data_IF_643977692309
#
_entry.id   IF_643977692309
#
_cell.length_a   1.000
_cell.length_b   1.000
_cell.length_c   1.000
_cell.angle_alpha   90.00
_cell.angle_beta   90.00
_cell.angle_gamma   90.00
#
_symmetry.space_group_name_H-M   'P 1'
#
loop_
_entity.id
_entity.type
_entity.pdbx_description
1 polymer ?
#
# COMPACT_ATOMS: atom_id res chain seq x y z
N UNK A 1 9.88 -22.86 7.99
CA UNK A 1 10.31 -21.52 8.71
C UNK A 1 9.34 -20.59 9.66
N UNK A 2 8.09 -21.01 9.18
CA UNK A 2 6.97 -20.42 10.04
C UNK A 2 6.61 -21.06 11.25
N UNK A 3 6.74 -22.31 10.85
CA UNK A 3 6.72 -22.99 12.33
C UNK A 3 7.22 -23.21 13.28
N UNK A 4 8.69 -22.91 13.67
CA UNK A 4 9.32 -22.87 14.91
C UNK A 4 9.10 -21.42 15.85
N UNK A 5 8.86 -20.44 15.18
CA UNK A 5 8.37 -19.41 15.64
C UNK A 5 7.58 -19.11 16.66
N UNK A 6 6.13 -20.27 17.03
CA UNK A 6 4.83 -20.00 17.28
C UNK A 6 5.58 -20.68 18.70
N UNK A 7 6.48 -21.73 18.74
CA UNK A 7 6.25 -22.16 20.45
C UNK A 7 6.95 -21.07 21.58
N UNK A 8 7.39 -19.84 21.44
CA UNK A 8 7.75 -19.01 22.41
C UNK A 8 6.13 -18.36 22.50
N UNK A 9 5.46 -17.53 21.48
CA UNK A 9 4.23 -17.01 22.14
C UNK A 9 3.36 -18.00 22.86
N UNK A 10 3.13 -19.19 22.13
CA UNK A 10 2.33 -20.19 22.87
C UNK A 10 2.87 -20.86 24.53
N UNK A 11 3.90 -20.34 24.76
CA UNK A 11 4.63 -20.54 25.84
C UNK A 11 4.25 -19.37 26.94
N UNK A 12 4.49 -18.39 26.04
CA UNK A 12 4.26 -17.25 26.93
C UNK A 12 2.66 -17.25 26.95
N UNK A 13 1.71 -17.30 26.89
CA UNK A 13 0.11 -17.66 26.78
C UNK A 13 -0.22 -18.63 28.17
N UNK A 14 1.21 -19.78 28.45
CA UNK A 14 0.91 -20.75 29.48
C UNK A 14 1.27 -19.93 30.93
N UNK A 15 2.46 -19.34 30.70
CA UNK A 15 3.38 -18.73 31.23
C UNK A 15 2.39 -17.60 32.33
N UNK A 16 1.65 -16.67 31.23
CA UNK A 16 0.69 -16.09 31.85
C UNK A 16 -0.60 -16.58 32.32
N UNK A 17 -1.01 -17.24 32.24
CA UNK A 17 -2.06 -18.35 32.44
C UNK A 17 -2.18 -19.25 33.95
N UNK A 18 -0.74 -19.66 34.14
CA UNK A 18 -0.07 -20.70 34.96
C UNK A 18 0.60 -19.95 36.38
N UNK A 19 1.47 -19.06 36.09
CA UNK A 19 2.51 -18.51 36.89
C UNK A 19 2.45 -16.55 36.49
N UNK A 20 1.53 -15.86 36.39
CA UNK A 20 1.10 -14.31 35.72
C UNK A 20 1.83 -13.71 36.63
N UNK A 21 2.55 -13.51 37.62
CA UNK A 21 3.76 -12.73 38.53
C UNK A 21 4.66 -13.10 37.62
N UNK A 22 5.30 -14.32 37.48
CA UNK A 22 6.42 -14.44 37.09
C UNK A 22 6.60 -14.14 35.59
N UNK A 23 5.68 -14.51 34.78
CA UNK A 23 4.79 -13.64 33.34
C UNK A 23 5.41 -12.43 33.44
N UNK A 24 4.81 -11.29 34.39
CA UNK A 24 5.41 -10.07 34.40
C UNK A 24 6.44 -9.90 34.45
N UNK A 25 7.32 -10.14 35.20
CA UNK A 25 8.78 -10.24 35.64
C UNK A 25 9.48 -10.80 34.75
N UNK A 26 9.26 -11.34 33.86
CA UNK A 26 9.70 -12.12 32.68
C UNK A 26 9.72 -11.58 31.57
N UNK A 27 8.53 -10.90 31.49
CA UNK A 27 8.28 -9.85 30.09
C UNK A 27 9.13 -8.54 30.12
N UNK A 28 9.17 -7.88 31.61
CA UNK A 28 10.13 -6.84 32.10
C UNK A 28 11.37 -6.90 31.91
N UNK A 29 11.81 -7.87 32.33
CA UNK A 29 13.49 -8.17 31.95
C UNK A 29 13.73 -8.73 30.35
N UNK A 30 12.48 -8.52 29.58
CA UNK A 30 12.83 -8.98 27.89
C UNK A 30 13.32 -10.70 27.65
N UNK A 31 13.37 -11.17 28.89
CA UNK A 31 13.95 -13.11 28.70
C UNK A 31 13.21 -13.81 28.62
N UNK A 32 11.79 -13.63 28.71
CA UNK A 32 10.89 -14.65 28.10
C UNK A 32 10.88 -15.14 26.79
N UNK A 33 11.10 -14.57 25.86
CA UNK A 33 11.63 -14.93 24.14
C UNK A 33 12.82 -15.86 24.12
N UNK A 34 13.60 -15.08 24.83
CA UNK A 34 14.81 -15.62 24.71
C UNK A 34 14.96 -17.12 25.10
N UNK A 35 14.44 -17.00 26.65
CA UNK A 35 14.53 -18.29 27.38
C UNK A 35 13.96 -19.41 26.28
N UNK A 36 12.61 -19.42 26.22
CA UNK A 36 11.69 -20.49 25.35
C UNK A 36 11.90 -20.54 24.01
N UNK A 37 12.72 -19.55 23.20
CA UNK A 37 13.38 -20.32 21.78
C UNK A 37 13.84 -20.70 21.88
N UNK A 38 15.50 -20.96 22.99
CA UNK A 38 16.91 -21.69 22.64
C UNK A 38 15.91 -23.19 23.52
N UNK A 39 14.99 -23.09 24.44
CA UNK A 39 14.62 -24.25 25.32
C UNK A 39 14.02 -25.18 24.33
N UNK A 40 12.51 -24.56 23.00
CA UNK A 40 11.96 -25.31 22.17
C UNK A 40 12.49 -25.67 20.48
N UNK A 41 13.46 -24.24 20.27
CA UNK A 41 13.89 -24.99 19.13
C UNK A 41 14.87 -26.50 19.24
N UNK A 42 15.58 -26.60 20.56
CA UNK A 42 16.92 -27.38 20.57
C UNK A 42 15.88 -28.63 21.44
N UNK A 43 14.78 -28.68 21.69
CA UNK A 43 14.18 -29.67 22.49
C UNK A 43 14.76 -30.03 24.03
N UNK A 44 15.35 -28.90 24.49
CA UNK A 44 16.14 -28.67 25.75
C UNK A 44 17.70 -29.10 25.56
N UNK A 45 17.81 -29.90 24.29
CA UNK A 45 19.28 -30.29 24.35
C UNK A 45 20.30 -29.36 24.48
N UNK A 46 20.18 -28.49 24.31
CA UNK A 46 21.85 -27.38 24.31
C UNK A 46 21.42 -27.13 25.94
N UNK A 47 20.50 -27.28 26.55
CA UNK A 47 20.48 -26.81 27.88
C UNK A 47 20.22 -27.52 29.02
N UNK A 48 20.22 -28.96 28.85
CA UNK A 48 20.34 -30.11 29.96
C UNK A 48 21.46 -31.13 29.82
N UNK A 49 21.65 -32.14 30.34
CA UNK A 49 23.15 -32.67 30.37
C UNK A 49 22.21 -34.51 29.04
N UNK A 50 22.86 -34.48 28.36
CA UNK A 50 22.87 -35.37 27.59
C UNK A 50 21.97 -36.59 28.15
N UNK A 51 22.06 -37.23 29.31
CA UNK A 51 21.29 -38.57 30.09
C UNK A 51 19.81 -38.16 30.26
N UNK A 52 19.85 -36.54 30.82
CA UNK A 52 18.74 -36.36 30.79
C UNK A 52 18.14 -35.77 30.04
N UNK A 53 18.58 -35.41 28.59
CA UNK A 53 17.76 -34.67 27.50
C UNK A 53 17.06 -36.42 26.61
N UNK A 54 17.85 -37.78 26.58
CA UNK A 54 17.16 -38.93 26.62
C UNK A 54 15.99 -39.24 26.83
N UNK A 55 15.44 -39.12 27.99
CA UNK A 55 14.39 -39.24 28.72
C UNK A 55 13.03 -38.13 28.40
N UNK A 56 13.65 -36.83 28.06
CA UNK A 56 12.76 -35.52 27.28
C UNK A 56 12.41 -35.75 26.38
N UNK A 57 13.14 -36.31 25.32
CA UNK A 57 12.86 -37.10 23.82
C UNK A 57 12.25 -37.99 24.05
N UNK A 58 12.46 -38.68 24.63
CA UNK A 58 11.23 -40.24 24.21
C UNK A 58 9.96 -40.41 24.48
N UNK A 59 9.76 -39.11 25.40
CA UNK A 59 8.90 -38.68 26.29
C UNK A 59 8.26 -38.08 25.09
N UNK A 60 8.86 -36.95 24.34
CA UNK A 60 8.45 -35.99 23.34
C UNK A 60 8.16 -36.66 22.11
N UNK A 61 8.78 -37.84 21.65
CA UNK A 61 7.91 -38.63 20.82
C UNK A 61 6.84 -39.73 21.28
N UNK A 62 6.91 -40.00 22.66
CA UNK A 62 5.65 -40.61 22.78
C UNK A 62 4.55 -39.98 22.71
N UNK A 63 4.58 -39.18 23.57
CA UNK A 63 2.99 -38.19 24.24
C UNK A 63 3.21 -35.92 23.06
N UNK A 64 4.31 -35.83 22.41
CA UNK A 64 4.24 -35.15 21.81
C UNK A 64 4.71 -33.86 22.18
N UNK A 65 4.61 -32.96 21.60
CA UNK A 65 4.76 -31.50 22.00
C UNK A 65 4.64 -30.99 23.54
N UNK A 66 3.60 -30.98 23.94
CA UNK A 66 2.43 -30.89 25.32
C UNK A 66 3.44 -30.52 26.29
N UNK A 67 4.46 -31.85 26.36
CA UNK A 67 5.67 -32.18 27.34
C UNK A 67 6.13 -31.50 27.30
N UNK A 68 7.44 -30.91 26.44
CA UNK A 68 8.18 -29.17 26.46
C UNK A 68 7.45 -28.23 26.98
N UNK A 69 6.29 -27.68 26.73
CA UNK A 69 5.13 -26.60 27.46
C UNK A 69 4.97 -27.30 28.87
N UNK A 70 4.89 -28.55 29.50
CA UNK A 70 4.92 -28.67 30.73
C UNK A 70 5.66 -28.55 31.34
N UNK A 71 7.23 -29.11 30.87
CA UNK A 71 8.24 -29.28 31.41
C UNK A 71 9.16 -27.74 31.46
N UNK A 72 8.54 -26.99 30.40
CA UNK A 72 9.29 -25.45 30.58
C UNK A 72 8.36 -24.63 31.45
N UNK A 73 7.24 -24.83 32.13
CA UNK A 73 6.65 -24.51 33.23
C UNK A 73 7.33 -24.90 34.24
N UNK A 74 7.25 -25.88 34.42
CA UNK A 74 7.85 -27.01 35.48
C UNK A 74 8.92 -26.24 36.19
N UNK A 75 10.53 -25.88 35.21
CA UNK A 75 11.39 -25.49 35.38
C UNK A 75 11.27 -24.35 36.01
N UNK A 76 10.41 -23.64 35.21
CA UNK A 76 9.77 -21.87 35.74
C UNK A 76 9.08 -21.66 37.28
N UNK A 77 8.37 -22.79 37.74
CA UNK A 77 7.78 -22.78 38.83
C UNK A 77 8.86 -23.41 39.87
N UNK A 78 9.61 -24.32 39.51
CA UNK A 78 10.44 -24.45 40.94
C UNK A 78 11.54 -23.61 40.99
N UNK A 79 11.90 -22.80 40.51
CA UNK A 79 12.83 -21.50 40.79
C UNK A 79 12.21 -19.70 40.35
N UNK A 80 10.47 -20.03 40.95
CA UNK A 80 10.18 -18.72 41.04
C UNK A 80 10.53 -17.69 42.05
N UNK A 81 10.63 -18.75 42.99
CA UNK A 81 11.02 -17.68 44.09
C UNK A 81 12.18 -16.62 43.43
N UNK A 82 13.28 -17.70 43.15
CA UNK A 82 14.76 -16.62 43.02
C UNK A 82 14.31 -16.42 41.81
N UNK A 83 13.37 -16.16 40.59
CA UNK A 83 13.40 -15.59 39.35
C UNK A 83 12.36 -14.64 39.76
N UNK A 84 11.85 -14.26 40.69
CA UNK A 84 11.36 -13.29 41.11
C UNK A 84 11.95 -12.11 42.04
N UNK A 85 12.95 -12.40 42.76
CA UNK A 85 14.22 -11.95 43.32
C UNK A 85 15.12 -11.04 42.60
N UNK A 86 15.25 -11.82 40.92
CA UNK A 86 16.48 -11.28 40.20
C UNK A 86 16.65 -9.99 39.93
N UNK A 87 17.47 -9.45 39.77
CA UNK A 87 17.46 -8.12 39.33
C UNK A 87 17.92 -7.81 37.76
N UNK A 88 18.61 -8.10 37.33
CA UNK A 88 18.32 -8.52 35.78
C UNK A 88 18.08 -9.53 35.02
N UNK A 89 18.40 -9.63 33.78
CA UNK A 89 18.18 -10.61 32.86
C UNK A 89 19.42 -11.79 32.86
N UNK A 90 21.07 -10.98 32.95
CA UNK A 90 21.61 -11.99 33.57
C UNK A 90 21.78 -12.83 35.08
N UNK A 91 21.17 -12.53 36.12
CA UNK A 91 20.70 -13.34 36.86
C UNK A 91 19.91 -14.26 36.45
N UNK A 92 18.79 -13.42 36.00
CA UNK A 92 17.95 -14.78 35.61
C UNK A 92 18.24 -15.89 35.26
N UNK A 93 18.95 -15.74 34.05
CA UNK A 93 19.71 -16.63 33.08
C UNK A 93 20.50 -17.61 33.57
N UNK A 94 21.36 -16.82 34.58
CA UNK A 94 21.94 -17.78 35.14
C UNK A 94 21.60 -18.95 36.54
N UNK A 95 20.14 -17.78 37.37
CA UNK A 95 19.72 -19.25 37.91
C UNK A 95 19.17 -20.87 37.19
N UNK A 96 18.32 -20.03 35.96
CA UNK A 96 18.23 -21.30 35.07
C UNK A 96 19.37 -22.01 34.78
N UNK A 97 19.94 -21.53 34.00
CA UNK A 97 21.23 -22.23 33.87
C UNK A 97 22.38 -23.16 34.63
N UNK A 98 22.02 -22.79 36.45
CA UNK A 98 22.79 -23.36 37.50
C UNK A 98 21.43 -24.38 38.09
N UNK A 99 20.51 -24.26 37.98
CA UNK A 99 19.93 -25.04 38.20
C UNK A 99 19.53 -26.20 37.22
N UNK A 100 19.52 -26.16 36.36
CA UNK A 100 19.12 -27.57 34.94
C UNK A 100 20.65 -28.02 34.46
N UNK A 101 21.83 -27.27 35.27
CA UNK A 101 23.04 -27.78 35.06
C UNK A 101 23.52 -29.06 36.76
N UNK A 102 22.23 -28.75 37.65
CA UNK A 102 22.26 -29.78 38.68
C UNK A 102 21.93 -31.11 37.68
N UNK A 103 21.25 -31.31 37.08
CA UNK A 103 21.19 -33.23 36.34
C UNK A 103 22.48 -33.50 36.01
N UNK A 104 23.73 -32.87 36.07
CA UNK A 104 25.08 -33.00 35.71
C UNK A 104 25.80 -33.80 36.67
N UNK A 105 25.04 -34.27 37.47
CA UNK A 105 25.83 -35.34 38.98
C UNK A 105 26.26 -36.34 38.51
N UNK A 106 27.37 -36.39 38.48
CA UNK A 106 27.77 -37.98 38.16
C UNK A 106 27.40 -39.29 38.73
N UNK A 107 26.92 -39.06 39.42
CA UNK A 107 25.85 -40.16 40.33
C UNK A 107 24.47 -40.30 39.16
N UNK A 108 24.50 -41.41 38.25
CA UNK A 108 23.57 -41.93 37.44
C UNK A 108 21.86 -42.26 38.04
N UNK A 109 22.27 -42.63 39.01
CA UNK A 109 21.12 -43.18 39.87
C UNK A 109 19.82 -41.62 40.25
N UNK A 110 21.10 -40.63 40.66
CA UNK A 110 20.53 -40.00 41.25
C UNK A 110 19.73 -38.80 40.11
N UNK A 111 20.56 -38.90 38.57
CA UNK A 111 20.25 -37.88 38.15
C UNK A 111 18.76 -38.61 36.91
N UNK A 112 18.80 -40.03 37.23
CA UNK A 112 17.41 -40.46 36.67
C UNK A 112 16.14 -40.15 37.84
N UNK A 113 16.46 -40.27 39.00
CA UNK A 113 15.49 -39.72 39.57
C UNK A 113 15.12 -38.43 39.91
N UNK A 114 16.23 -37.55 39.74
CA UNK A 114 16.06 -35.88 39.28
C UNK A 114 15.13 -35.60 38.29
N UNK A 115 15.28 -36.05 37.14
CA UNK A 115 14.55 -35.86 35.84
C UNK A 115 12.95 -36.63 35.75
N UNK A 116 13.51 -37.84 36.32
CA UNK A 116 11.90 -38.46 36.30
C UNK A 116 10.89 -37.74 36.99
N UNK A 117 11.32 -37.57 38.24
CA UNK A 117 10.60 -36.55 39.17
C UNK A 117 9.80 -35.12 38.43
N UNK A 118 10.79 -34.13 37.90
CA UNK A 118 10.87 -32.97 37.00
C UNK A 118 9.69 -32.90 36.41
N UNK A 119 9.40 -34.38 34.82
CA UNK A 119 8.42 -34.88 34.41
C UNK A 119 7.29 -35.34 35.27
N UNK A 120 7.09 -36.19 35.74
CA UNK A 120 6.34 -36.17 37.27
C UNK A 120 5.43 -35.45 37.46
N UNK A 121 6.09 -34.69 37.62
CA UNK A 121 5.56 -33.30 38.16
C UNK A 121 5.05 -31.91 37.32
N UNK A 122 5.62 -32.37 36.16
CA UNK A 122 5.13 -31.39 34.98
C UNK A 122 3.86 -32.02 34.39
N UNK A 123 3.62 -33.51 34.63
CA UNK A 123 2.44 -33.96 34.08
C UNK A 123 1.31 -33.57 35.42
N UNK A 124 1.56 -33.47 36.26
CA UNK A 124 0.66 -33.67 37.36
C UNK A 124 -0.09 -32.33 37.29
N UNK A 125 1.09 -31.08 37.28
CA UNK A 125 0.71 -29.70 37.79
C UNK A 125 0.18 -29.06 36.21
N UNK A 126 0.68 -29.78 35.27
CA UNK A 126 -0.22 -29.31 33.74
C UNK A 126 -0.42 -29.78 33.25
N UNK A 127 -1.61 -31.14 33.84
CA UNK A 127 -2.07 -31.97 32.56
C UNK A 127 -2.92 -31.82 32.01
N UNK A 128 -3.83 -30.38 31.98
CA UNK A 128 -4.76 -29.27 31.37
C UNK A 128 -4.10 -28.91 30.06
N UNK A 129 -2.94 -29.27 29.75
CA UNK A 129 -2.06 -28.65 28.48
C UNK A 129 -2.64 -29.77 27.83
N UNK A 130 -3.29 -29.17 26.24
CA UNK A 130 -3.74 -30.44 25.68
C UNK A 130 -3.16 -29.90 24.37
N UNK A 131 -3.09 -31.13 23.23
CA UNK A 131 -2.24 -30.36 21.54
C UNK A 131 -3.52 -29.74 20.83
N UNK A 132 -4.65 -29.73 21.13
CA UNK A 132 -5.49 -29.32 20.73
C UNK A 132 -5.46 -27.63 20.74
N UNK A 133 -5.44 -27.41 22.42
CA UNK A 133 -5.06 -25.66 22.00
C UNK A 133 -3.83 -25.49 22.32
N UNK A 134 -3.12 -26.00 22.36
CA UNK A 134 -2.15 -25.63 21.36
C UNK A 134 -1.89 -25.17 20.19
N UNK A 135 -2.72 -26.17 19.31
CA UNK A 135 -2.66 -25.81 17.56
C UNK A 135 -3.95 -24.73 17.87
N UNK A 136 -4.57 -24.56 18.52
CA UNK A 136 -5.58 -23.58 18.60
C UNK A 136 -4.15 -21.94 18.59
N UNK A 137 -4.29 -21.97 19.89
CA UNK A 137 -3.22 -20.66 20.00
C UNK A 137 -2.07 -20.89 18.85
N UNK A 138 -1.69 -21.27 18.29
CA UNK A 138 -0.79 -21.39 17.50
C UNK A 138 -1.39 -21.12 16.14
N UNK A 139 -2.56 -21.32 15.61
CA UNK A 139 -3.19 -20.37 14.89
C UNK A 139 -3.76 -19.18 15.14
N UNK A 140 -4.18 -18.58 16.47
CA UNK A 140 -4.30 -17.90 16.87
C UNK A 140 -3.17 -16.78 16.76
N UNK A 141 -1.57 -16.95 16.87
CA UNK A 141 -0.80 -16.21 16.77
C UNK A 141 -0.29 -16.40 15.45
N UNK A 142 0.15 -17.31 14.90
CA UNK A 142 0.15 -17.18 12.84
C UNK A 142 -0.67 -15.96 12.73
N UNK A 143 -2.13 -16.29 12.84
CA UNK A 143 -3.43 -15.31 12.18
C UNK A 143 -2.67 -13.74 12.80
N UNK A 144 -2.50 -13.92 13.90
CA UNK A 144 -1.88 -12.33 14.41
C UNK A 144 -0.45 -11.68 13.70
N UNK A 145 0.28 -12.66 13.36
CA UNK A 145 1.71 -11.93 12.83
C UNK A 145 1.04 -12.11 11.56
N UNK A 146 0.40 -12.61 10.64
CA UNK A 146 0.09 -12.42 9.05
C UNK A 146 -0.39 -11.36 9.07
N UNK A 147 -1.82 -10.44 10.16
CA UNK A 147 -2.28 -9.12 10.62
C UNK A 147 -1.17 -7.85 10.89
N UNK A 148 -0.09 -8.30 11.54
CA UNK A 148 0.94 -7.71 12.20
C UNK A 148 1.84 -6.80 10.88
N UNK A 149 1.75 -8.01 10.10
CA UNK A 149 2.74 -7.94 8.88
C UNK A 149 1.76 -7.30 8.01
N UNK A 150 1.06 -7.72 7.53
CA UNK A 150 -0.15 -6.57 6.68
C UNK A 150 -0.24 -5.57 7.11
N UNK A 151 -0.48 -5.13 8.49
CA UNK A 151 -0.50 -3.48 8.70
C UNK A 151 0.75 -2.80 8.66
N UNK A 152 1.99 -3.41 9.26
CA UNK A 152 3.14 -2.90 8.66
C UNK A 152 3.05 -2.51 7.41
N UNK A 153 2.74 -3.25 6.44
CA UNK A 153 2.40 -2.73 5.07
C UNK A 153 1.81 -2.00 4.25
N UNK A 154 0.41 -1.58 5.47
CA UNK A 154 -0.48 -0.52 4.54
C UNK A 154 -0.02 0.76 5.70
N UNK A 155 1.05 0.62 6.88
CA UNK A 155 1.36 1.83 7.53
C UNK A 155 2.49 1.63 6.97
N UNK A 156 3.32 1.24 6.01
CA UNK A 156 4.33 1.24 5.31
C UNK A 156 4.31 2.43 3.95
N UNK A 157 3.20 1.76 3.36
CA UNK A 157 2.86 2.47 2.42
C UNK A 157 1.87 3.90 2.51
N UNK A 158 1.21 3.62 3.18
CA UNK A 158 0.98 4.82 3.67
C UNK A 158 1.77 6.34 3.99
N UNK A 159 2.55 6.39 4.37
CA UNK A 159 3.45 7.32 5.39
C UNK A 159 4.36 7.54 3.99
N UNK A 160 4.86 6.50 3.32
CA UNK A 160 5.92 6.81 1.80
C UNK A 160 5.05 7.65 0.76
N UNK A 161 3.59 7.40 0.73
CA UNK A 161 3.09 8.21 -0.40
C UNK A 161 2.04 9.04 0.07
N UNK A 162 2.06 9.45 1.54
CA UNK A 162 1.42 10.50 1.92
C UNK A 162 1.24 12.23 1.51
N UNK A 163 3.17 12.44 1.00
CA UNK A 163 3.67 13.41 0.30
C UNK A 163 3.04 13.67 -1.15
N UNK A 164 2.33 12.86 -1.75
CA UNK A 164 2.55 12.50 -3.06
C UNK A 164 0.83 12.75 -2.96
N UNK A 165 -0.35 12.98 -2.00
CA UNK A 165 -1.19 12.78 -2.35
C UNK A 165 -2.44 13.53 -1.00
N UNK A 166 -3.19 14.24 -1.86
CA UNK A 166 -4.22 15.18 -0.61
C UNK A 166 -5.39 13.85 0.22
N UNK A 167 -5.02 12.96 -0.10
CA UNK A 167 -5.50 11.59 0.23
C UNK A 167 -5.03 11.63 2.26
N UNK A 168 -5.80 11.35 2.98
CA UNK A 168 -5.69 11.40 4.57
C UNK A 168 -4.98 9.72 4.27
N UNK A 169 -4.86 9.08 5.67
CA UNK A 169 -3.33 7.78 5.97
C UNK A 169 -4.61 7.06 5.92
N UNK A 170 -5.92 7.09 6.40
CA UNK A 170 -6.85 6.28 6.51
C UNK A 170 -7.22 5.67 4.85
N UNK A 171 -7.59 7.13 4.27
CA UNK A 171 -8.14 6.66 2.48
C UNK A 171 -6.97 5.93 2.00
N UNK A 172 -5.53 6.05 2.20
CA UNK A 172 -4.16 5.60 1.37
C UNK A 172 -4.18 4.00 1.88
N UNK A 173 -4.48 3.62 2.90
CA UNK A 173 -4.26 2.65 3.85
C UNK A 173 -5.62 1.91 3.13
N UNK A 174 -6.93 2.39 2.79
CA UNK A 174 -8.08 1.28 1.92
C UNK A 174 -7.39 1.35 0.59
N UNK A 175 -7.11 2.08 -0.11
CA UNK A 175 -6.69 1.83 -1.25
C UNK A 175 -5.50 1.15 -1.68
N UNK A 176 -4.92 0.92 -0.72
CA UNK A 176 -3.63 0.71 -0.96
C UNK A 176 -3.86 -1.24 -0.93
N UNK A 177 -4.94 -1.17 0.42
CA UNK A 177 -5.33 -2.74 0.63
C UNK A 177 -6.10 -3.06 -0.85
N UNK A 178 -7.07 -2.46 -1.46
CA UNK A 178 -7.50 -2.60 -3.02
C UNK A 178 -6.68 -3.09 -3.59
N UNK A 179 -5.39 -2.56 -3.98
CA UNK A 179 -4.60 -2.10 -5.22
C UNK A 179 -3.61 -3.58 -5.01
N UNK A 180 -3.28 -3.65 -3.91
CA UNK A 180 -2.87 -4.70 -3.51
C UNK A 180 -3.43 -6.29 -3.94
N UNK A 181 -4.85 -6.43 -3.23
CA UNK A 181 -5.71 -7.32 -3.35
C UNK A 181 -5.46 -7.66 -5.26
N UNK A 182 -6.13 -6.68 -5.47
CA UNK A 182 -6.45 -6.78 -7.65
C UNK A 182 -5.02 -6.87 -8.01
N UNK A 183 -3.83 -6.44 -7.27
CA UNK A 183 -2.22 -6.70 -7.96
C UNK A 183 -1.80 -8.23 -8.12
N UNK A 184 -2.35 -8.69 -6.93
CA UNK A 184 -2.04 -10.32 -6.79
C UNK A 184 -2.71 -10.84 -7.99
N UNK A 185 -3.63 -10.70 -8.44
CA UNK A 185 -4.75 -11.18 -9.50
C UNK A 185 -3.77 -11.75 -10.35
N UNK A 186 -2.44 -10.95 -10.70
CA UNK A 186 -1.69 -11.24 -12.14
C UNK A 186 -0.17 -11.71 -11.57
N UNK A 187 -0.17 -11.76 -10.15
CA UNK A 187 1.54 -12.27 -9.58
C UNK A 187 1.94 -13.75 -10.32
N UNK A 188 2.57 -13.96 -11.11
CA UNK A 188 3.27 -15.07 -12.01
C UNK A 188 4.67 -15.31 -11.01
N UNK A 189 5.12 -14.51 -10.68
CA UNK A 189 6.90 -14.80 -10.27
C UNK A 189 7.56 -13.90 -8.97
N UNK A 190 7.65 -14.43 -8.27
CA UNK A 190 9.31 -13.84 -6.98
C UNK A 190 9.37 -12.49 -7.05
N UNK A 191 9.11 -12.40 -5.46
CA UNK A 191 9.07 -10.90 -4.79
C UNK A 191 10.72 -10.77 -4.73
N UNK A 192 11.39 -9.72 -5.37
CA UNK A 192 12.92 -9.29 -4.79
C UNK A 192 12.84 -8.55 -3.38
N UNK A 193 13.31 -9.07 -2.02
CA UNK A 193 13.29 -9.07 -1.18
C UNK A 193 13.83 -7.48 -0.83
N UNK A 194 14.54 -7.10 -1.73
CA UNK A 194 15.15 -5.65 -1.49
C UNK A 194 14.59 -4.22 -1.85
N UNK A 195 13.02 -4.43 -2.63
CA UNK A 195 12.60 -3.54 -2.52
C UNK A 195 11.07 -3.42 -1.45
N UNK A 196 10.66 -2.18 -1.80
CA UNK A 196 9.64 -2.04 -0.86
C UNK A 196 8.51 -2.32 -1.24
N UNK A 197 7.58 -2.95 -0.44
CA UNK A 197 6.30 -3.78 -1.30
C UNK A 197 5.34 -2.93 -1.59
N UNK A 198 5.23 -1.61 -1.52
CA UNK A 198 5.02 -1.10 -2.58
C UNK A 198 5.12 -0.82 -3.67
N UNK A 199 6.34 -0.95 -4.26
CA UNK A 199 7.45 -0.68 -5.30
C UNK A 199 7.50 -2.15 -5.68
N UNK A 200 6.90 -3.16 -5.22
CA UNK A 200 6.95 -4.49 -5.96
C UNK A 200 5.86 -4.56 -6.33
N UNK A 201 4.34 -4.25 -6.01
CA UNK A 201 2.82 -4.19 -6.71
C UNK A 201 3.00 -3.47 -7.70
N UNK A 202 2.46 -4.29 -8.88
CA UNK A 202 2.25 -3.38 -10.05
C UNK A 202 1.09 -3.94 -10.63
N UNK A 203 0.33 -3.24 -11.39
CA UNK A 203 -1.10 -3.22 -12.00
C UNK A 203 -0.80 -3.06 -13.80
N UNK A 204 -1.18 -4.27 -14.41
CA UNK A 204 -1.16 -3.81 -15.37
C UNK A 204 -3.01 -3.77 -16.29
N UNK A 205 -3.07 -3.22 -17.62
CA UNK A 205 -4.04 -2.77 -18.10
C UNK A 205 -5.75 -3.32 -17.53
N UNK A 206 -5.70 -4.41 -17.18
CA UNK A 206 -7.11 -5.55 -16.94
C UNK A 206 -7.00 -4.73 -15.43
N UNK A 207 -5.98 -4.91 -14.68
CA UNK A 207 -6.08 -5.03 -13.39
C UNK A 207 -6.32 -3.44 -13.19
N UNK A 208 -6.29 -2.58 -13.78
CA UNK A 208 -6.64 -1.27 -13.68
C UNK A 208 -7.94 -0.56 -14.01
N UNK A 209 -8.08 -1.15 -14.84
CA UNK A 209 -10.02 -1.39 -15.82
C UNK A 209 -10.65 -2.09 -14.09
N UNK A 210 -10.35 -2.96 -13.21
CA UNK A 210 -10.91 -3.39 -12.51
C UNK A 210 -10.61 -2.10 -11.49
N UNK A 211 -10.02 -1.85 -11.00
CA UNK A 211 -9.94 -0.63 -10.11
C UNK A 211 -10.23 0.49 -10.35
N UNK A 212 -10.36 1.27 -11.43
CA UNK A 212 -11.28 1.80 -12.46
C UNK A 212 -13.10 2.18 -11.74
N UNK A 213 -13.71 0.31 -11.99
CA UNK A 213 -14.89 0.01 -11.51
C UNK A 213 -15.05 0.31 -10.22
N UNK A 214 -14.02 -0.09 -9.17
CA UNK A 214 -14.53 0.56 -7.81
C UNK A 214 -14.24 2.02 -7.24
N UNK A 215 -12.53 1.93 -7.55
CA UNK A 215 -12.35 3.72 -6.71
C UNK A 215 -12.71 4.84 -7.86
N UNK A 216 -12.79 4.66 -9.15
CA UNK A 216 -12.50 5.78 -9.96
C UNK A 216 -13.88 6.79 -9.80
N UNK A 217 -14.20 7.83 -9.74
CA UNK A 217 -14.88 8.40 -9.57
C UNK A 217 -15.77 8.80 -11.56
N UNK A 218 -14.97 8.29 -12.60
CA UNK A 218 -15.24 8.86 -13.84
C UNK A 218 -15.51 7.17 -14.18
N UNK A 219 -15.43 6.24 -13.57
CA UNK A 219 -15.89 4.64 -14.08
C UNK A 219 -17.60 4.80 -14.39
N UNK A 220 -18.19 5.51 -14.59
CA UNK A 220 -19.75 5.71 -14.73
C UNK A 220 -20.15 5.67 -16.01
N UNK A 221 -21.39 6.07 -16.74
CA UNK A 221 -21.75 6.13 -17.99
C UNK A 221 -21.94 5.90 -19.06
N UNK A 222 -21.50 5.31 -20.47
CA UNK A 222 -21.70 4.59 -21.16
C UNK A 222 -20.47 4.87 -21.58
N UNK A 223 -20.15 3.45 -21.84
CA UNK A 223 -18.75 2.61 -22.33
C UNK A 223 -17.69 3.36 -21.44
N UNK A 224 -17.21 3.41 -20.09
CA UNK A 224 -16.64 3.82 -19.14
C UNK A 224 -14.85 3.26 -19.63
N UNK A 225 -15.20 2.07 -20.08
CA UNK A 225 -13.35 1.34 -20.23
C UNK A 225 -13.14 2.44 -21.37
N UNK A 226 -13.52 2.98 -22.17
CA UNK A 226 -12.94 4.22 -23.36
C UNK A 226 -12.21 4.70 -22.80
N UNK A 227 -12.63 5.84 -21.57
CA UNK A 227 -11.87 6.72 -21.25
C UNK A 227 -10.90 6.29 -20.23
N UNK A 228 -11.29 5.25 -19.07
CA UNK A 228 -10.05 4.20 -18.45
C UNK A 228 -8.73 4.03 -19.16
N UNK A 229 -9.34 3.54 -20.56
CA UNK A 229 -8.05 2.81 -21.33
C UNK A 229 -7.30 4.12 -21.65
N UNK A 230 -7.64 5.22 -21.82
CA UNK A 230 -7.16 6.69 -21.86
C UNK A 230 -6.10 7.20 -21.23
N UNK A 231 -6.66 7.15 -20.21
CA UNK A 231 -6.50 7.56 -18.54
C UNK A 231 -5.19 6.45 -18.40
N UNK A 232 -5.24 5.23 -19.05
CA UNK A 232 -4.10 4.36 -18.57
C UNK A 232 -3.21 4.66 -19.22
N UNK A 233 -3.63 4.63 -21.05
CA UNK A 233 -2.55 5.22 -22.20
C UNK A 233 -1.70 6.29 -21.23
N UNK A 234 -1.94 7.65 -20.74
CA UNK A 234 -1.55 8.21 -20.68
C UNK A 234 -0.91 8.56 -19.36
N UNK A 235 -1.55 7.53 -18.66
CA UNK A 235 -0.54 7.61 -16.98
C UNK A 235 0.36 6.80 -17.22
N UNK A 236 0.46 5.85 -18.62
CA UNK A 236 1.88 4.75 -18.22
C UNK A 236 2.91 5.46 -19.40
N UNK A 237 2.64 6.69 -19.95
CA UNK A 237 3.87 7.38 -20.75
C UNK A 237 4.76 7.38 -20.29
N UNK A 238 5.52 7.56 -18.50
CA UNK A 238 6.46 7.51 -18.23
C UNK A 238 6.75 5.98 -17.34
N UNK A 239 6.49 5.14 -17.54
CA UNK A 239 6.31 4.02 -17.10
C UNK A 239 6.69 2.80 -17.79
N UNK A 240 8.28 1.96 -17.83
CA UNK A 240 8.15 0.89 -18.73
C UNK A 240 8.73 0.19 -17.35
N UNK A 241 7.61 -1.42 -17.67
CA UNK A 241 6.90 -1.62 -18.26
C UNK A 241 5.51 -1.25 -18.30
N UNK A 242 4.65 -1.55 -19.29
CA UNK A 242 3.11 -1.52 -18.98
C UNK A 242 2.66 -1.43 -17.67
N UNK A 243 3.34 -1.00 -16.65
CA UNK A 243 3.02 -1.62 -15.20
C UNK A 243 3.19 0.00 -14.35
N UNK A 244 1.65 0.00 -13.41
CA UNK A 244 1.77 1.41 -12.77
C UNK A 244 1.63 0.72 -11.47
N UNK A 245 2.67 1.19 -10.66
CA UNK A 245 3.01 1.10 -9.17
C UNK A 245 2.07 1.99 -8.69
N UNK A 246 1.98 1.55 -7.05
CA UNK A 246 1.45 2.26 -6.19
C UNK A 246 1.38 4.00 -5.79
N UNK A 247 2.47 4.51 -6.10
CA UNK A 247 2.90 5.80 -6.21
C UNK A 247 2.24 6.60 -7.46
N UNK A 248 2.47 6.09 -8.24
CA UNK A 248 2.05 6.64 -9.64
C UNK A 248 0.26 6.72 -9.83
N UNK A 249 -0.50 5.72 -9.26
CA UNK A 249 -1.52 5.30 -9.58
C UNK A 249 -2.24 6.01 -8.32
N UNK A 250 -2.05 6.40 -6.66
CA UNK A 250 -2.47 7.54 -5.68
C UNK A 250 -2.34 8.61 -5.90
N UNK A 251 -1.34 8.96 -6.55
CA UNK A 251 -1.43 10.89 -6.81
C UNK A 251 -2.35 10.85 -8.33
N UNK A 252 -2.82 9.88 -9.04
CA UNK A 252 -3.56 10.11 -10.30
C UNK A 252 -4.89 9.52 -9.22
N UNK A 253 -5.21 8.88 -8.52
CA UNK A 253 -6.35 8.76 -8.10
C UNK A 253 -6.89 10.54 -6.62
N UNK A 254 -5.40 10.94 -6.67
CA UNK A 254 -6.01 12.19 -6.21
C UNK A 254 -5.98 13.17 -7.03
N UNK A 255 -5.99 13.54 -8.19
CA UNK A 255 -6.13 14.09 -9.21
C UNK A 255 -7.62 13.73 -9.31
N UNK A 256 -8.29 12.94 -9.89
CA UNK A 256 -9.90 12.48 -10.11
C UNK A 256 -10.29 12.91 -8.93
N UNK A 257 -9.85 12.71 -7.28
CA UNK A 257 -10.92 13.21 -6.52
C UNK A 257 -10.58 14.33 -5.61
N UNK A 258 -9.39 15.03 -5.74
CA UNK A 258 -9.20 15.85 -4.76
C UNK A 258 -8.84 17.37 -5.46
N UNK A 259 -8.24 17.17 -6.85
CA UNK A 259 -8.42 18.38 -7.35
C UNK A 259 -9.45 19.30 -7.98
N UNK A 260 -9.21 20.42 -8.31
CA UNK A 260 -9.92 21.66 -8.71
C UNK A 260 -10.48 20.89 -10.58
N UNK A 261 -11.59 21.85 -10.94
CA UNK A 261 -12.44 21.36 -11.79
C UNK A 261 -11.00 21.70 -13.11
N UNK A 262 -10.14 22.59 -13.00
CA UNK A 262 -8.82 22.84 -14.10
C UNK A 262 -7.85 21.63 -14.03
N UNK A 263 -7.72 21.29 -13.30
CA UNK A 263 -6.95 19.94 -13.31
C UNK A 263 -7.71 18.67 -13.85
N UNK A 264 -8.77 18.61 -13.37
CA UNK A 264 -9.42 17.68 -14.47
C UNK A 264 -9.63 17.93 -15.67
N UNK A 265 -9.89 19.02 -15.90
CA UNK A 265 -9.97 19.22 -17.69
C UNK A 265 -8.69 19.23 -18.32
N UNK A 266 -7.74 18.89 -17.89
CA UNK A 266 -6.19 19.21 -18.00
C UNK A 266 -6.04 17.51 -18.10
N UNK A 267 -6.46 16.69 -17.51
CA UNK A 267 -6.02 15.01 -17.25
C UNK A 267 -7.03 14.30 -18.92
N UNK A 268 -8.64 15.51 -18.95
CA UNK A 268 -9.14 15.01 -20.08
C UNK A 268 -8.94 15.75 -21.23
N UNK A 269 -8.02 16.29 -21.33
CA UNK A 269 -7.69 17.00 -22.52
C UNK A 269 -6.39 16.66 -23.09
N UNK A 270 -5.43 16.13 -22.35
CA UNK A 270 -4.01 15.47 -22.55
C UNK A 270 -4.33 14.01 -22.69
N UNK A 271 -5.61 13.67 -22.12
CA UNK A 271 -5.76 12.04 -22.53
C UNK A 271 -6.24 11.53 -24.05
N UNK A 272 -6.39 13.11 -24.53
CA UNK A 272 -7.38 12.84 -26.24
C UNK A 272 -6.18 13.38 -27.16
N UNK A 273 -5.18 13.88 -26.92
CA UNK A 273 -4.06 14.19 -27.70
C UNK A 273 -3.08 13.17 -28.71
N UNK A 274 -2.70 13.07 -29.22
CA UNK A 274 -2.14 11.80 -30.67
C UNK A 274 -0.64 11.99 -30.44
N UNK A 275 -0.09 13.42 -29.73
CA UNK A 275 1.50 13.63 -29.56
C UNK A 275 1.85 12.96 -28.64
N UNK A 276 2.22 12.10 -28.58
CA UNK A 276 2.99 11.38 -27.13
C UNK A 276 4.01 12.20 -26.43
N UNK A 277 4.86 12.58 -26.90
CA UNK A 277 6.16 13.70 -26.61
C UNK A 277 6.09 14.84 -25.95
N UNK A 278 4.62 15.55 -26.51
CA UNK A 278 3.70 16.80 -25.94
C UNK A 278 3.11 16.48 -24.86
N UNK A 279 2.29 15.19 -24.91
CA UNK A 279 1.52 14.74 -23.51
C UNK A 279 2.55 14.29 -22.38
N UNK A 280 3.68 13.57 -23.00
CA UNK A 280 4.54 13.35 -21.65
C UNK A 280 4.94 14.26 -20.62
N UNK A 281 5.79 15.20 -21.62
CA UNK A 281 6.13 17.01 -21.40
C UNK A 281 4.74 17.84 -20.55
N UNK A 282 3.90 17.91 -20.50
CA UNK A 282 2.66 18.15 -20.03
C UNK A 282 2.19 17.24 -19.09
N UNK A 283 1.94 16.33 -19.01
CA UNK A 283 1.72 15.32 -18.37
C UNK A 283 3.02 15.55 -16.82
N UNK A 284 4.16 15.67 -17.13
CA UNK A 284 5.06 16.04 -16.15
C UNK A 284 5.58 16.65 -15.21
N UNK A 285 4.96 17.73 -16.13
CA UNK A 285 4.72 19.34 -15.52
C UNK A 285 3.76 18.99 -14.07
N UNK A 286 2.08 19.00 -15.09
CA UNK A 286 1.14 18.34 -13.81
C UNK A 286 1.64 17.68 -12.61
N UNK A 287 2.09 16.89 -13.03
CA UNK A 287 2.43 16.10 -12.04
C UNK A 287 3.68 16.66 -10.60
N UNK A 288 4.11 17.47 -11.15
CA UNK A 288 5.24 18.00 -10.01
C UNK A 288 4.33 18.83 -9.20
N UNK A 289 3.69 20.11 -9.94
CA UNK A 289 2.44 21.00 -9.74
C UNK A 289 1.73 20.65 -8.37
N UNK A 290 1.36 19.26 -8.38
CA UNK A 290 -0.17 18.60 -7.91
C UNK A 290 1.00 18.00 -6.24
N UNK A 291 2.46 17.27 -6.56
CA UNK A 291 3.14 17.56 -5.54
C UNK A 291 3.33 18.19 -4.80
N UNK A 292 3.70 19.55 -5.27
CA UNK A 292 4.23 20.46 -4.28
C UNK A 292 3.37 21.35 -3.37
N UNK A 293 2.21 20.57 -3.23
CA UNK A 293 1.56 21.41 -2.31
C UNK A 293 1.33 20.87 -0.68
N UNK A 294 1.86 19.74 -0.57
CA UNK A 294 2.04 19.22 0.90
C UNK A 294 3.34 19.14 1.48
N UNK A 295 4.79 19.66 0.50
CA UNK A 295 6.12 19.79 0.42
C UNK A 295 6.28 21.28 1.61
N UNK A 296 5.10 21.81 1.61
CA UNK A 296 5.53 23.83 1.93
C UNK A 296 4.81 23.21 3.40
N UNK A 297 4.15 22.04 4.14
CA UNK A 297 3.47 22.01 4.90
C UNK A 297 4.51 21.20 5.94
N UNK A 298 5.00 19.90 5.71
CA UNK A 298 5.55 19.19 6.69
C UNK A 298 7.14 20.01 6.59
N UNK A 299 7.48 20.18 7.94
CA UNK A 299 8.33 20.82 8.77
C UNK A 299 9.24 19.72 8.35
N UNK A 300 10.68 20.38 7.93
CA UNK A 300 11.59 19.87 7.18
C UNK A 300 12.52 19.42 7.82
N UNK A 301 11.88 18.38 9.45
CA UNK A 301 13.00 17.81 10.42
C UNK A 301 12.49 16.54 10.36
N UNK A 302 13.89 15.52 10.04
CA UNK A 302 13.41 14.10 9.87
C UNK A 302 12.99 13.91 8.80
N UNK A 303 14.03 13.30 7.58
CA UNK A 303 14.10 12.10 7.56
C UNK A 303 15.23 12.38 6.02
N UNK A 304 16.69 12.12 6.87
CA UNK A 304 17.44 12.00 5.56
C UNK A 304 17.68 10.78 5.39
N UNK A 305 17.18 10.43 4.02
CA UNK A 305 17.28 9.14 3.51
C UNK A 305 17.71 9.15 1.98
N UNK A 306 18.67 10.21 1.43
CA UNK A 306 19.09 10.39 0.26
C UNK A 306 20.11 8.75 0.33
N UNK A 307 19.61 7.75 -0.25
CA UNK A 307 20.90 7.17 -0.61
C UNK A 307 20.41 5.49 -1.52
N UNK A 308 20.50 5.47 -2.67
CA UNK A 308 20.61 4.32 -3.74
C UNK A 308 19.06 4.72 -4.46
N UNK A 309 19.54 5.42 -5.12
CA UNK A 309 19.25 5.06 -6.35
C UNK A 309 20.27 5.42 -7.73
N UNK A 310 20.86 4.19 -7.82
CA UNK A 310 22.22 4.09 -8.86
C UNK A 310 21.38 4.48 -10.14
N UNK A 311 21.81 6.05 -11.26
CA UNK A 311 21.97 6.26 -12.12
C UNK A 311 21.22 5.44 -13.33
N UNK A 312 20.57 6.50 -14.42
CA UNK A 312 20.37 5.91 -15.75
C UNK A 312 18.74 5.93 -16.06
N UNK A 313 17.88 6.71 -15.80
CA UNK A 313 17.41 7.45 -16.77
C UNK A 313 16.43 8.91 -15.83
N UNK A 314 16.29 9.69 -17.21
CA UNK A 314 16.07 11.17 -16.73
C UNK A 314 14.47 10.88 -16.18
N UNK A 315 14.06 11.23 -14.84
CA UNK A 315 12.92 11.16 -14.17
C UNK A 315 13.50 13.01 -13.71
N UNK A 316 12.49 14.17 -14.57
CA UNK A 316 12.98 15.30 -14.43
C UNK A 316 12.73 15.36 -12.93
N UNK A 317 13.64 16.05 -12.18
CA UNK A 317 13.23 16.65 -10.77
C UNK A 317 13.62 18.10 -11.11
N UNK A 318 11.82 18.99 -10.52
CA UNK A 318 11.61 19.74 -9.97
C UNK A 318 11.94 21.22 -11.04
N UNK A 319 11.92 21.54 -11.90
CA UNK A 319 11.94 23.26 -12.57
C UNK A 319 11.96 23.86 -11.80
N UNK A 320 12.82 24.26 -11.09
CA UNK A 320 12.29 25.41 -9.70
C UNK A 320 13.33 26.74 -11.05
N UNK A 321 12.07 27.32 -11.33
CA UNK A 321 13.02 28.81 -12.29
C UNK A 321 12.26 29.47 -11.23
N UNK A 322 13.47 30.53 -10.77
CA UNK A 322 13.46 31.40 -9.84
C UNK A 322 13.13 31.13 -8.60
N UNK A 323 12.80 30.26 -7.68
CA UNK A 323 12.41 30.23 -6.31
C UNK A 323 10.95 30.19 -6.60
N UNK A 324 10.23 30.00 -7.28
CA UNK A 324 8.59 30.29 -7.26
C UNK A 324 8.62 28.58 -8.18
N UNK A 325 7.10 28.10 -7.14
CA UNK A 325 6.67 27.08 -7.90
C UNK A 325 5.96 27.39 -9.09
N UNK A 326 6.31 27.58 -10.32
CA UNK A 326 5.72 27.52 -11.32
C UNK A 326 4.38 26.35 -11.58
N UNK A 327 3.38 27.06 -11.68
CA UNK A 327 2.30 26.21 -12.39
C UNK A 327 2.13 26.16 -13.81
N UNK A 328 1.91 24.47 -13.87
CA UNK A 328 1.36 24.67 -15.32
C UNK A 328 0.60 25.63 -16.37
N UNK A 329 1.41 26.66 -16.98
CA UNK A 329 0.85 27.64 -17.65
C UNK A 329 0.15 27.13 -18.59
N UNK A 330 -1.77 27.47 -18.98
CA UNK A 330 -2.55 26.97 -20.29
C UNK A 330 -1.57 27.10 -21.48
N UNK A 331 -0.94 28.23 -21.57
CA UNK A 331 -0.24 28.77 -22.52
C UNK A 331 1.03 27.52 -23.01
N UNK A 332 1.47 26.65 -22.15
CA UNK A 332 2.23 25.87 -22.53
C UNK A 332 1.88 24.43 -22.57
N UNK A 333 0.32 24.00 -22.94
CA UNK A 333 -0.10 23.10 -23.20
C UNK A 333 -0.16 23.03 -24.34
N UNK A 334 -0.70 21.84 -24.99
CA UNK A 334 -0.58 21.14 -26.33
C UNK A 334 -1.39 22.11 -27.48
N UNK A 335 -1.48 22.56 -28.39
CA UNK A 335 -2.74 22.38 -29.27
C UNK A 335 -3.61 21.15 -29.39
N UNK A 336 -4.77 21.15 -29.21
CA UNK A 336 -5.54 20.29 -29.90
C UNK A 336 -6.50 20.30 -31.23
N UNK A 337 -6.40 19.49 -31.98
CA UNK A 337 -6.79 19.45 -33.73
C UNK A 337 -8.10 19.03 -33.63
N UNK A 338 -9.63 19.26 -34.55
CA UNK A 338 -10.29 19.22 -34.50
C UNK A 338 -11.22 17.61 -34.35
N UNK A 339 -10.32 16.85 -34.49
CA UNK A 339 -10.70 14.67 -34.36
C UNK A 339 -10.66 15.03 -32.82
N UNK A 340 -9.39 15.05 -32.60
CA UNK A 340 -9.18 15.26 -31.22
C UNK A 340 -10.05 15.80 -30.04
N UNK A 341 -10.36 17.12 -30.44
CA UNK A 341 -11.54 17.76 -29.96
C UNK A 341 -13.21 17.37 -29.62
N UNK A 342 -13.36 16.76 -31.23
CA UNK A 342 -14.40 15.50 -31.10
C UNK A 342 -14.87 14.42 -30.35
N UNK A 343 -13.50 13.61 -30.32
CA UNK A 343 -13.44 12.51 -28.96
C UNK A 343 -13.15 12.73 -28.15
N UNK A 344 -12.50 14.19 -27.54
CA UNK A 344 -12.96 14.61 -26.02
C UNK A 344 -13.82 14.63 -25.69
N UNK A 345 -14.64 15.37 -26.29
CA UNK A 345 -16.46 16.17 -26.27
C UNK A 345 -17.25 14.65 -26.55
N UNK A 346 -17.20 13.89 -27.42
CA UNK A 346 -17.74 12.29 -26.79
C UNK A 346 -17.20 11.37 -25.64
N UNK A 347 -16.03 11.80 -25.04
CA UNK A 347 -15.52 11.18 -24.18
C UNK A 347 -16.68 11.60 -22.82
N UNK A 348 -16.61 13.03 -22.82
CA UNK A 348 -17.65 14.32 -21.47
C UNK A 348 -18.85 13.56 -21.41
N UNK A 349 -19.16 13.54 -22.91
CA UNK A 349 -20.82 13.21 -22.99
C UNK A 349 -20.85 11.65 -22.51
N UNK A 350 -20.40 10.60 -22.71
CA UNK A 350 -20.42 9.64 -22.74
C UNK A 350 -20.35 9.60 -21.03
N UNK A 351 -19.24 10.11 -20.37
CA UNK A 351 -18.95 10.34 -18.79
C UNK A 351 -20.25 10.73 -18.49
N UNK A 352 -20.95 11.70 -18.87
CA UNK A 352 -22.54 12.10 -18.04
C UNK A 352 -23.37 11.38 -18.01
N UNK A 353 -23.75 10.08 -18.93
CA UNK A 353 -24.94 9.62 -19.59
C UNK A 353 -25.20 9.05 -18.14
N UNK A 354 -26.75 9.58 -17.86
CA UNK A 354 -27.36 8.62 -16.28
C UNK A 354 -26.90 9.42 -15.22
N UNK A 355 -26.25 10.74 -15.54
CA UNK A 355 -26.25 11.80 -14.34
C UNK A 355 -27.47 12.23 -13.84
N UNK A 356 -27.86 12.69 -12.91
CA UNK A 356 -29.06 13.12 -12.36
C UNK A 356 -29.45 14.51 -13.03
N UNK A 357 -28.52 15.46 -13.69
CA UNK A 357 -28.82 16.59 -14.16
C UNK A 357 -28.24 16.60 -15.66
N UNK A 358 -28.65 15.26 -16.27
CA UNK A 358 -28.13 14.82 -17.89
C UNK A 358 -28.44 15.60 -18.59
N UNK A 359 -29.59 16.06 -18.95
CA UNK A 359 -30.30 17.28 -19.57
C UNK A 359 -29.41 18.59 -19.81
N UNK A 360 -29.24 18.62 -18.70
CA UNK A 360 -29.00 20.51 -18.28
C UNK A 360 -26.97 20.22 -18.81
N UNK A 361 -26.38 19.29 -18.36
CA UNK A 361 -25.05 18.87 -18.64
C UNK A 361 -24.57 18.44 -20.24
N UNK A 362 -26.02 17.97 -21.14
CA UNK A 362 -25.71 17.55 -22.01
C UNK A 362 -25.44 19.12 -22.93
N UNK A 363 -26.69 20.27 -22.82
CA UNK A 363 -27.00 21.41 -23.31
C UNK A 363 -25.47 22.46 -22.54
N UNK A 364 -25.38 22.23 -21.92
CA UNK A 364 -24.01 22.92 -21.73
C UNK A 364 -22.52 22.70 -22.25
N UNK A 365 -22.81 21.34 -22.30
CA UNK A 365 -21.51 20.86 -23.27
C UNK A 365 -21.76 21.20 -24.49
N UNK A 366 -22.80 20.68 -25.20
CA UNK A 366 -23.07 21.37 -26.93
C UNK A 366 -23.49 22.83 -27.07
N UNK A 367 -23.07 23.94 -25.69
CA UNK A 367 -23.16 25.25 -26.19
C UNK A 367 -21.84 25.43 -26.04
N UNK A 368 -21.06 25.05 -25.45
CA UNK A 368 -19.73 24.93 -24.82
C UNK A 368 -19.08 24.56 -26.56
N UNK A 369 -19.49 23.51 -26.87
CA UNK A 369 -18.68 22.91 -28.12
C UNK A 369 -18.96 23.50 -29.79
N UNK A 370 -20.14 23.98 -29.83
CA UNK A 370 -20.29 24.86 -30.62
C UNK A 370 -19.91 25.79 -30.95
N UNK A 371 -20.00 26.97 -29.79
CA UNK A 371 -18.70 27.75 -29.67
C UNK A 371 -17.35 27.95 -29.75
N UNK A 372 -16.63 26.76 -29.01
CA UNK A 372 -15.25 26.02 -29.50
C UNK A 372 -14.94 25.87 -31.08
N UNK A 373 -15.86 24.89 -31.36
CA UNK A 373 -15.95 24.72 -33.15
C UNK A 373 -16.15 26.29 -33.83
N UNK A 374 -16.57 27.31 -33.79
CA UNK A 374 -16.94 28.26 -34.49
C UNK A 374 -15.90 29.29 -33.93
N UNK A 375 -15.35 29.38 -32.83
CA UNK A 375 -13.58 29.65 -32.21
C UNK A 375 -12.77 29.31 -33.32
N UNK A 376 -12.61 28.24 -33.22
CA UNK A 376 -11.50 27.46 -34.27
C UNK A 376 -11.56 27.66 -35.73
N UNK A 377 -13.03 27.97 -36.17
CA UNK A 377 -13.08 27.97 -37.59
C UNK A 377 -12.68 29.55 -37.66
N UNK A 378 -12.90 30.46 -37.12
CA UNK A 378 -12.62 32.06 -37.29
C UNK A 378 -10.94 32.05 -37.28
N UNK A 379 -10.37 31.02 -36.26
CA UNK A 379 -8.87 31.01 -36.72
C UNK A 379 -8.35 30.38 -37.87
N UNK A 380 -8.83 29.26 -38.51
CA UNK A 380 -8.75 29.27 -39.95
C UNK A 380 -9.06 30.14 -40.83
N UNK A 381 -9.94 30.97 -40.65
CA UNK A 381 -10.38 31.89 -41.47
C UNK A 381 -9.20 33.22 -41.46
N UNK A 382 -8.36 33.24 -40.51
CA UNK A 382 -7.67 34.35 -40.49
C UNK A 382 -5.99 34.25 -40.54
N UNK A 383 -5.98 34.59 -41.93
CA UNK A 383 -4.50 34.42 -42.59
C UNK A 383 -3.73 35.78 -41.79
N UNK A 384 -2.47 34.94 -40.51
CA UNK A 384 -1.60 35.91 -39.94
C UNK A 384 -0.84 36.83 -40.96
N UNK A 385 -1.01 37.70 -41.05
CA UNK A 385 0.19 38.29 -42.19
C UNK A 385 1.62 38.17 -41.56
N UNK A 386 2.14 36.95 -41.56
CA UNK A 386 3.39 37.18 -41.47
C UNK A 386 4.71 37.07 -43.04
N UNK A 387 5.04 38.68 -42.99
CA UNK A 387 6.21 39.19 -44.03
C UNK A 387 7.11 38.21 -43.86
N UNK A 388 7.63 37.04 -44.95
CA UNK A 388 8.62 36.24 -44.09
C UNK A 388 8.50 35.28 -45.68
N UNK A 389 9.45 35.53 -46.65
CA UNK A 389 9.66 34.91 -48.14
C UNK A 389 10.04 33.20 -47.76
N UNK A 390 9.26 32.44 -47.30
CA UNK A 390 9.35 31.05 -47.87
C UNK A 390 8.75 29.87 -47.95
N UNK A 391 8.52 30.18 -49.52
CA UNK A 391 8.03 28.80 -50.35
C UNK A 391 7.65 27.74 -49.52
N UNK A 392 7.46 27.20 -48.51
CA UNK A 392 7.32 25.28 -47.67
C UNK A 392 6.50 25.51 -46.37
N UNK A 393 6.16 26.55 -45.88
CA UNK A 393 5.48 26.07 -44.74
C UNK A 393 3.71 26.34 -45.00
N UNK A 394 3.22 26.19 -46.27
CA UNK A 394 1.69 27.07 -46.60
C UNK A 394 0.49 26.05 -46.51
N UNK A 395 0.83 24.56 -45.96
CA UNK A 395 -0.56 23.40 -45.57
C UNK A 395 -0.40 23.45 -44.27
N UNK A 396 0.13 23.52 -43.37
CA UNK A 396 -0.29 24.32 -41.86
C UNK A 396 -1.04 25.56 -41.09
N UNK A 397 -0.99 26.16 -42.31
CA UNK A 397 -2.02 27.68 -41.69
C UNK A 397 -3.15 27.46 -41.87
N UNK A 398 -4.10 26.52 -42.12
CA UNK A 398 -5.34 26.20 -42.22
C UNK A 398 -5.85 24.83 -41.58
N UNK A 399 -5.55 24.29 -40.54
CA UNK A 399 -6.16 23.49 -40.03
C UNK A 399 -6.53 24.22 -38.53
N UNK A 400 -7.90 23.34 -38.37
CA UNK A 400 -8.46 23.98 -37.07
C UNK A 400 -7.68 23.54 -35.71
N UNK A 401 -7.55 24.61 -34.68
CA UNK A 401 -7.29 24.08 -33.57
C UNK A 401 -7.41 25.14 -32.49
N UNK A 402 -7.59 24.61 -31.14
CA UNK A 402 -7.44 25.08 -29.95
C UNK A 402 -6.53 25.02 -29.19
N UNK A 403 -6.51 26.12 -28.00
CA UNK A 403 -5.68 26.06 -27.38
C UNK A 403 -6.39 25.33 -25.49
N UNK A 404 -5.26 24.86 -24.78
CA UNK A 404 -6.27 24.83 -23.41
C UNK A 404 -6.98 26.02 -22.77
N UNK A 405 -6.69 27.26 -22.45
CA UNK A 405 -6.88 28.37 -22.07
C UNK A 405 -8.76 28.80 -22.75
N UNK A 406 -9.04 28.54 -24.16
CA UNK A 406 -10.25 28.76 -25.22
C UNK A 406 -11.14 27.73 -24.55
N UNK A 407 -10.63 26.38 -24.61
CA UNK A 407 -11.14 25.79 -24.08
C UNK A 407 -11.81 25.40 -22.42
N UNK A 408 -10.69 26.37 -21.51
CA UNK A 408 -10.87 25.80 -20.11
C UNK A 408 -11.53 27.36 -20.22
N UNK A 409 -11.68 28.38 -20.63
CA UNK A 409 -12.83 29.56 -20.38
C UNK A 409 -13.73 29.21 -20.72
N UNK A 410 -14.22 28.67 -22.18
CA UNK A 410 -15.58 28.02 -22.18
C UNK A 410 -16.76 27.17 -21.23
N UNK A 411 -15.45 26.08 -20.92
CA UNK A 411 -16.00 24.92 -19.97
C UNK A 411 -16.68 25.45 -18.42
N UNK A 412 -15.60 26.36 -18.32
CA UNK A 412 -15.84 27.70 -17.09
C UNK A 412 -16.78 28.30 -16.97
N UNK A 413 -17.20 28.66 -17.89
CA UNK A 413 -18.60 29.61 -18.46
C UNK A 413 -19.77 28.88 -18.16
N UNK A 414 -19.88 27.61 -17.76
CA UNK A 414 -20.43 26.52 -17.74
C UNK A 414 -20.60 26.08 -16.15
N UNK A 415 -21.57 26.93 -15.02
CA UNK A 415 -21.34 26.79 -14.31
C UNK A 415 -22.12 25.02 -13.70
N UNK A 416 -22.86 24.38 -14.31
CA UNK A 416 -23.22 23.35 -14.26
C UNK A 416 -22.35 22.10 -14.51
N UNK A 417 -21.36 21.96 -15.50
CA UNK A 417 -20.53 21.50 -15.60
C UNK A 417 -18.89 21.10 -14.65
N UNK A 418 -18.83 22.65 -13.97
CA UNK A 418 -17.93 23.20 -13.16
C UNK A 418 -18.44 22.68 -11.22
N UNK A 419 -19.77 22.40 -11.30
CA UNK A 419 -19.92 21.96 -10.29
C UNK A 419 -20.36 20.75 -10.25
N UNK A 420 -20.35 19.73 -11.45
CA UNK A 420 -20.85 18.42 -11.25
C UNK A 420 -19.32 17.76 -11.44
N UNK A 421 -18.37 18.39 -12.12
CA UNK A 421 -17.30 17.56 -11.72
C UNK A 421 -16.46 18.10 -10.74
N UNK A 422 -16.44 19.44 -10.00
CA UNK A 422 -16.26 19.39 -8.53
C UNK A 422 -16.80 18.61 -7.47
N UNK A 423 -18.30 17.86 -7.52
CA UNK A 423 -18.52 17.48 -6.92
C UNK A 423 -18.63 15.59 -7.40
N UNK A 424 -17.19 15.68 -8.05
CA UNK A 424 -16.61 14.16 -8.37
C UNK A 424 -18.23 13.34 -9.02
N UNK A 425 -19.19 13.70 -10.18
CA UNK A 425 -19.78 13.57 -10.86
C UNK A 425 -21.24 13.50 -10.37
N UNK A 426 -21.87 14.09 -9.36
CA UNK A 426 -22.87 14.54 -8.72
C UNK A 426 -23.31 13.26 -7.66
N UNK A 427 -22.15 12.26 -8.47
CA UNK A 427 -22.44 10.72 -8.13
C UNK A 427 -22.76 10.69 -6.49
N UNK A 428 -23.42 10.37 -5.67
CA UNK A 428 -23.59 10.70 -3.84
C UNK A 428 -22.73 9.09 -3.61
N UNK A 429 -21.76 8.47 -4.03
CA UNK A 429 -21.18 7.31 -3.64
C UNK A 429 -19.51 7.93 -2.96
N UNK A 430 -19.77 7.99 -1.78
CA UNK A 430 -18.56 8.62 -1.16
C UNK A 430 -17.61 7.43 -2.00
N UNK A 431 -15.94 7.84 -1.83
CA UNK A 431 -14.66 6.79 -1.83
C UNK A 431 -15.23 5.77 -1.00
N UNK A 432 -15.67 5.52 0.13
CA UNK A 432 -15.68 4.54 1.12
C UNK A 432 -17.00 4.07 1.00
N UNK A 433 -17.75 4.29 0.17
CA UNK A 433 -19.03 3.56 -0.15
C UNK A 433 -18.79 2.64 -1.44
N UNK A 434 -17.84 3.23 -2.13
CA UNK A 434 -17.05 2.52 -3.14
C UNK A 434 -16.09 1.57 -2.87
N UNK A 435 -15.65 1.79 -1.58
CA UNK A 435 -14.51 0.78 -0.78
C UNK A 435 -15.36 -0.51 -0.46
N UNK A 436 -16.04 0.11 0.13
CA UNK A 436 -17.14 -1.01 0.69
C UNK A 436 -18.01 -1.68 -0.03
N UNK A 437 -18.08 -1.49 -1.48
CA UNK A 437 -19.38 -2.21 -1.96
C UNK A 437 -17.71 -2.95 -2.83
N UNK A 438 -16.52 -2.95 -3.02
CA UNK A 438 -15.77 -3.71 -3.21
C UNK A 438 -15.42 -5.28 -2.52
N UNK A 439 -15.28 -4.56 -1.01
CA UNK A 439 -15.31 -5.70 -0.30
C UNK A 439 -16.56 -6.69 -0.05
N UNK A 440 -17.91 -6.15 -0.81
CA UNK A 440 -18.63 -7.12 0.09
C UNK A 440 -18.96 -7.73 -1.61
N UNK A 441 -18.47 -7.36 -2.62
CA UNK A 441 -18.36 -8.42 -4.31
C UNK A 441 -17.31 -9.67 -4.30
N UNK A 442 -16.06 -9.29 -3.07
CA UNK A 442 -15.13 -10.42 -2.80
C UNK A 442 -15.69 -11.28 -1.88
N UNK A 443 -16.83 -11.10 -0.84
CA UNK A 443 -17.08 -11.96 0.20
C UNK A 443 -17.97 -12.86 -1.00
N UNK A 444 -19.08 -12.92 -1.79
CA UNK A 444 -19.64 -13.49 -2.40
C UNK A 444 -18.75 -14.35 -3.40
#
# INVERSE_FOLDING_TARGET
>A
MIEHKNQPCVFSDYCKEYLPDLYDKLENLGIAACISLSWFLTLFVCVMPFESVLYVIDIFFYDGIKVLFQLALTILNENRHRLLACQDDGDAIMILTTYLDQFNDDNEKHEEKQIIYLIKKSYTNYNGINEEDINRLRLKHRLKVVQSMRESLLQSAAKNTLRFTKFNEREIKNIFYIFNDVSRISLTEANDPRKLAYETYRIHRDEYLILCKYLSPWYIGEQPESLANKLFDLFNLNVQPDQIDFIHFIRLWSILWNEDFKHKLIILFLSHLEDENKRKEAFNILFESTSAHRSSSVNSENISLESSISTNEQMPSLYIENGEITYLKPSQLPLMNQTEFIRLCKSIYNLMTGAANEENLFRALATSSTLLLKMGEICKSSPRQVETNDTTTNEMENEWIINFEQFEATMNAETCLVTWFENNNGNNLSLEKRIHNYLQDIQR
#
